data_IF_088806474956
#
_entry.id   IF_088806474956
#
_cell.length_a   1.000
_cell.length_b   1.000
_cell.length_c   1.000
_cell.angle_alpha   90.00
_cell.angle_beta   90.00
_cell.angle_gamma   90.00
#
_symmetry.space_group_name_H-M   'P 1'
#
loop_
_entity.id
_entity.type
_entity.pdbx_description
1 polymer ?
#
# COMPACT_ATOMS: atom_id res chain seq x y z
N UNK A 1 -39.64 20.26 41.37
CA UNK A 1 -38.05 19.28 41.41
C UNK A 1 -37.57 19.27 40.25
N UNK A 2 -36.41 19.63 40.26
CA UNK A 2 -35.65 20.27 38.80
C UNK A 2 -35.17 19.17 37.98
N UNK A 3 -35.16 19.56 36.88
CA UNK A 3 -34.38 18.61 35.76
C UNK A 3 -33.36 17.37 36.32
N UNK A 4 -33.84 16.30 35.87
CA UNK A 4 -32.63 15.19 34.94
C UNK A 4 -32.86 14.94 33.58
N UNK A 5 -33.38 15.28 33.08
CA UNK A 5 -33.50 15.09 31.56
C UNK A 5 -32.24 16.01 30.75
N UNK A 6 -31.79 16.97 31.49
CA UNK A 6 -30.40 17.57 30.55
C UNK A 6 -29.47 16.78 30.92
N UNK A 7 -28.79 15.91 31.83
CA UNK A 7 -27.55 15.51 31.69
C UNK A 7 -27.48 14.17 31.18
N UNK A 8 -28.72 13.80 31.21
CA UNK A 8 -28.72 12.71 29.54
C UNK A 8 -28.38 12.59 28.60
N UNK A 9 -29.29 13.75 28.42
CA UNK A 9 -29.17 14.74 26.69
C UNK A 9 -27.94 14.89 26.23
N UNK A 10 -27.53 15.61 27.25
CA UNK A 10 -25.67 16.30 27.11
C UNK A 10 -24.91 15.27 27.15
N UNK A 11 -25.09 13.94 27.75
CA UNK A 11 -23.89 12.74 27.60
C UNK A 11 -23.83 11.96 26.65
N UNK A 12 -25.58 11.74 25.85
CA UNK A 12 -25.44 11.34 24.73
C UNK A 12 -25.45 12.51 23.44
N UNK A 13 -25.32 13.71 23.76
CA UNK A 13 -24.74 14.39 22.27
C UNK A 13 -22.92 14.27 22.68
N UNK A 14 -22.68 14.30 24.30
CA UNK A 14 -20.96 14.29 23.93
C UNK A 14 -20.69 12.66 23.41
N UNK A 15 -21.64 11.70 23.72
CA UNK A 15 -21.25 10.33 22.93
C UNK A 15 -20.94 10.03 21.61
N UNK A 16 -22.31 11.37 21.08
CA UNK A 16 -22.28 11.33 19.64
C UNK A 16 -21.52 12.07 18.98
N UNK A 17 -20.86 13.12 19.44
CA UNK A 17 -19.57 13.94 19.19
C UNK A 17 -18.25 13.19 19.51
N UNK A 18 -18.10 12.34 20.47
CA UNK A 18 -16.94 11.71 20.53
C UNK A 18 -17.14 10.54 19.72
N UNK A 19 -17.79 10.09 19.14
CA UNK A 19 -18.06 9.01 17.82
C UNK A 19 -17.75 9.72 16.42
N UNK A 20 -18.30 11.13 16.12
CA UNK A 20 -17.80 11.52 14.97
C UNK A 20 -16.40 12.33 14.55
N UNK A 21 -15.04 11.90 15.57
CA UNK A 21 -13.97 12.48 15.58
C UNK A 21 -13.01 11.05 15.69
N UNK A 22 -13.76 10.23 15.30
CA UNK A 22 -12.40 8.65 14.91
C UNK A 22 -12.64 8.03 13.91
N UNK A 23 -13.27 8.50 12.79
CA UNK A 23 -13.08 7.82 11.52
C UNK A 23 -12.11 8.40 10.08
N UNK A 24 -10.89 8.68 11.32
CA UNK A 24 -9.63 8.55 9.98
C UNK A 24 -9.47 7.03 9.33
N UNK A 25 -10.27 7.82 7.84
CA UNK A 25 -10.99 6.87 7.15
C UNK A 25 -9.40 5.69 6.67
N UNK A 26 -9.84 4.22 6.70
CA UNK A 26 -8.83 3.67 6.27
C UNK A 26 -8.99 3.86 4.58
N UNK A 27 -7.76 4.32 4.25
CA UNK A 27 -7.61 4.88 2.61
C UNK A 27 -7.16 3.59 2.10
N UNK A 28 -8.47 3.46 0.86
CA UNK A 28 -7.72 2.30 0.13
C UNK A 28 -6.41 2.66 -0.73
N UNK A 29 -5.56 1.42 -0.64
CA UNK A 29 -4.00 1.92 -1.50
C UNK A 29 -4.36 1.23 -2.53
N UNK A 30 -3.64 1.68 -3.69
CA UNK A 30 -3.46 1.79 -5.27
C UNK A 30 -2.00 1.14 -5.38
N UNK A 31 -1.60 0.26 -6.04
CA UNK A 31 -0.65 -0.07 -6.13
C UNK A 31 -0.91 -0.28 -8.08
N UNK A 32 0.56 0.46 -8.63
CA UNK A 32 0.70 0.03 -9.49
C UNK A 32 2.23 0.42 -10.24
N UNK A 33 2.20 -1.06 -11.07
CA UNK A 33 3.55 -1.85 -11.22
C UNK A 33 3.74 -1.35 -12.91
N UNK A 34 4.82 -0.71 -12.91
CA UNK A 34 5.44 -0.43 -14.35
C UNK A 34 6.51 -0.93 -14.70
N UNK A 35 6.56 -1.64 -15.94
CA UNK A 35 8.18 -2.34 -16.46
C UNK A 35 8.67 -1.35 -17.31
N UNK A 36 9.79 -1.19 -16.83
CA UNK A 36 10.99 -0.41 -17.56
C UNK A 36 12.50 -1.21 -17.43
N UNK A 37 12.10 -2.40 -18.00
CA UNK A 37 13.15 -2.81 -17.50
C UNK A 37 14.20 -2.50 -19.21
N UNK A 38 13.87 -2.36 -20.01
CA UNK A 38 14.18 -1.54 -21.40
C UNK A 38 14.55 -2.90 -22.37
N UNK A 39 15.17 -2.84 -23.67
CA UNK A 39 15.02 -3.67 -24.10
C UNK A 39 14.18 -5.01 -24.79
N UNK A 40 12.94 -4.55 -24.81
CA UNK A 40 12.03 -5.52 -25.38
C UNK A 40 11.93 -6.71 -24.31
N UNK A 41 12.47 -6.11 -22.90
CA UNK A 41 12.02 -7.36 -22.20
C UNK A 41 10.76 -7.09 -21.40
N UNK A 42 9.76 -8.95 -21.19
CA UNK A 42 9.10 -8.70 -20.58
C UNK A 42 9.38 -9.61 -19.20
N UNK A 43 8.40 -8.52 -18.32
CA UNK A 43 8.45 -8.81 -17.00
C UNK A 43 7.47 -9.81 -16.54
N UNK A 44 8.38 -10.73 -15.75
CA UNK A 44 7.10 -11.35 -14.81
C UNK A 44 7.23 -11.44 -13.51
N UNK A 45 5.76 -10.54 -12.75
CA UNK A 45 5.63 -10.41 -11.36
C UNK A 45 4.26 -10.79 -10.79
N UNK A 46 5.37 -11.16 -9.53
CA UNK A 46 4.10 -11.97 -8.88
C UNK A 46 4.05 -11.33 -7.38
N UNK A 47 3.11 -10.87 -6.82
CA UNK A 47 2.55 -10.26 -5.69
C UNK A 47 1.78 -10.96 -4.91
N UNK A 48 2.27 -11.01 -3.39
CA UNK A 48 1.52 -11.53 -2.55
C UNK A 48 1.91 -10.72 -0.66
N UNK A 49 0.83 -10.98 -0.18
CA UNK A 49 1.02 -10.44 1.15
C UNK A 49 0.73 -11.73 2.35
N UNK A 50 0.75 -11.04 3.47
CA UNK A 50 0.63 -12.81 4.08
C UNK A 50 -0.29 -13.37 4.33
N UNK A 51 -1.54 -12.79 3.66
CA UNK A 51 -3.34 -12.88 3.94
C UNK A 51 -3.37 -13.36 2.36
N UNK A 52 -3.52 -12.48 1.54
CA UNK A 52 -3.65 -11.97 0.00
C UNK A 52 -2.70 -12.76 -1.05
N UNK A 53 -2.88 -13.62 -1.85
CA UNK A 53 -2.42 -13.75 -3.20
C UNK A 53 -2.62 -12.75 -4.58
N UNK A 54 -2.04 -11.71 -4.71
CA UNK A 54 -2.47 -11.12 -6.47
C UNK A 54 -2.14 -11.89 -7.63
N UNK A 55 -1.51 -12.49 -7.12
CA UNK A 55 -0.89 -13.67 -8.49
C UNK A 55 -0.35 -13.33 -9.15
N UNK A 56 0.40 -13.90 -10.38
CA UNK A 56 1.46 -13.10 -11.43
C UNK A 56 0.94 -12.83 -12.66
N UNK A 57 1.38 -11.88 -13.01
CA UNK A 57 1.42 -10.93 -13.86
C UNK A 57 2.32 -10.75 -15.18
N UNK A 58 2.01 -10.93 -15.97
CA UNK A 58 3.22 -10.79 -17.48
C UNK A 58 3.77 -9.61 -17.76
N UNK A 59 4.26 -8.98 -17.81
CA UNK A 59 3.89 -7.42 -18.51
C UNK A 59 4.71 -7.11 -19.48
N UNK A 60 4.52 -6.82 -20.61
CA UNK A 60 5.33 -6.51 -21.85
C UNK A 60 5.77 -4.97 -21.32
N UNK A 61 7.23 -4.66 -22.66
CA UNK A 61 7.49 -3.24 -22.14
C UNK A 61 6.73 -2.52 -22.05
N UNK A 62 7.12 -1.81 -20.63
CA UNK A 62 5.93 0.06 -20.54
C UNK A 62 4.76 -0.44 -20.36
N UNK A 63 3.94 -1.68 -19.69
CA UNK A 63 3.04 -2.46 -19.86
C UNK A 63 3.04 -2.38 -18.23
N UNK A 64 1.89 -1.90 -17.42
CA UNK A 64 1.13 -2.07 -16.51
C UNK A 64 0.72 -2.39 -15.57
N UNK A 65 0.22 -3.18 -14.64
CA UNK A 65 -0.15 -3.91 -14.02
C UNK A 65 -0.31 -3.30 -12.52
N UNK A 66 -2.31 -3.46 -11.97
CA UNK A 66 -2.79 -2.72 -10.51
C UNK A 66 -3.45 -3.17 -10.24
N UNK A 67 -3.24 -3.47 -8.55
CA UNK A 67 -4.00 -4.10 -7.24
C UNK A 67 -4.56 -2.83 -6.65
N UNK A 68 -5.63 -3.18 -5.51
CA UNK A 68 -5.61 -2.17 -4.48
C UNK A 68 -6.28 -3.11 -3.31
N UNK A 69 -5.81 -2.73 -1.80
CA UNK A 69 -6.58 -3.11 -0.96
C UNK A 69 -6.52 -2.12 -0.13
N UNK A 70 -7.10 -2.39 1.50
CA UNK A 70 -7.66 -1.68 2.31
C UNK A 70 -6.76 -2.22 3.58
N UNK A 71 -5.72 -1.54 4.15
CA UNK A 71 -5.01 -1.72 5.10
C UNK A 71 -5.82 -2.49 6.36
N UNK A 72 -5.75 -3.24 6.93
CA UNK A 72 -6.40 -3.94 7.78
C UNK A 72 -5.80 -3.62 9.32
N UNK A 73 -6.72 -2.29 9.57
CA UNK A 73 -6.59 -1.68 11.01
C UNK A 73 -7.51 -2.81 11.93
N UNK A 74 -7.48 -3.61 12.33
CA UNK A 74 -8.02 -4.60 13.36
C UNK A 74 -8.06 -3.91 14.84
N UNK A 75 -8.36 -3.36 15.13
CA UNK A 75 -8.48 -2.96 16.98
C UNK A 75 -7.88 -1.68 17.15
N UNK A 76 -8.04 -0.60 17.47
CA UNK A 76 -7.76 0.58 17.63
C UNK A 76 -6.59 0.73 18.69
N UNK A 77 -5.96 -0.52 19.28
CA UNK A 77 -5.20 -0.58 20.59
C UNK A 77 -3.85 -0.73 19.94
N UNK A 78 -3.21 0.35 20.41
CA UNK A 78 -1.67 0.98 20.34
C UNK A 78 -0.67 -0.94 19.80
N UNK A 79 -1.00 -1.57 19.58
CA UNK A 79 0.03 -3.18 19.93
C UNK A 79 -0.43 -4.22 18.77
N UNK A 80 -1.50 -3.70 17.06
CA UNK A 80 -1.88 -4.65 16.16
C UNK A 80 -1.68 -3.97 15.26
N UNK A 81 -1.44 -2.92 14.83
CA UNK A 81 -1.53 -2.03 13.76
C UNK A 81 -0.11 -2.16 12.56
N UNK A 82 0.31 -3.51 12.32
CA UNK A 82 1.78 -3.74 12.21
C UNK A 82 1.64 -4.15 11.12
N UNK A 83 1.00 -5.05 10.33
CA UNK A 83 1.94 -6.31 9.74
C UNK A 83 0.88 -6.29 8.09
N UNK A 84 0.11 -5.22 7.08
CA UNK A 84 -0.04 -5.39 5.81
C UNK A 84 1.31 -4.92 5.21
N UNK A 85 1.63 -6.05 4.49
CA UNK A 85 3.22 -5.91 3.76
C UNK A 85 2.75 -6.73 2.11
N UNK A 86 3.23 -6.21 1.23
CA UNK A 86 2.95 -6.83 -0.41
C UNK A 86 4.64 -6.91 -0.87
N UNK A 87 4.93 -8.04 -1.07
CA UNK A 87 6.27 -8.30 -1.27
C UNK A 87 5.86 -8.88 -2.75
N UNK A 88 6.80 -8.94 -3.72
CA UNK A 88 6.91 -9.09 -5.24
C UNK A 88 8.36 -9.67 -5.80
N UNK A 89 7.78 -10.86 -6.24
CA UNK A 89 8.82 -11.42 -6.85
C UNK A 89 9.06 -10.78 -8.32
N UNK A 90 10.22 -10.71 -9.36
CA UNK A 90 10.63 -10.18 -10.43
C UNK A 90 11.71 -10.99 -11.22
N UNK A 91 10.97 -11.48 -12.54
CA UNK A 91 11.93 -12.28 -13.55
C UNK A 91 12.01 -11.80 -14.89
N UNK A 92 12.55 -12.00 -15.59
CA UNK A 92 12.65 -11.88 -17.43
C UNK A 92 14.04 -12.36 -17.56
N UNK A 93 13.99 -12.12 -18.92
CA UNK A 93 14.54 -13.19 -20.02
C UNK A 93 16.47 -12.81 -19.38
N UNK A 94 16.93 -13.63 -19.35
CA UNK A 94 18.76 -13.02 -19.04
C UNK A 94 18.88 -12.79 -17.33
N UNK A 95 18.06 -12.69 -16.56
CA UNK A 95 18.02 -12.92 -15.04
C UNK A 95 18.54 -14.26 -14.99
N UNK A 96 19.67 -14.11 -13.57
CA UNK A 96 19.72 -15.84 -12.93
C UNK A 96 18.52 -15.68 -12.05
N UNK A 97 17.89 -16.61 -11.34
CA UNK A 97 16.96 -16.43 -10.53
C UNK A 97 15.46 -15.75 -10.64
N UNK A 98 15.39 -15.20 -8.95
CA UNK A 98 14.45 -14.64 -9.08
C UNK A 98 14.65 -13.48 -7.91
N UNK A 99 14.06 -12.24 -8.42
CA UNK A 99 14.36 -11.18 -7.70
C UNK A 99 13.40 -11.01 -6.53
N UNK A 100 13.17 -10.37 -5.64
CA UNK A 100 12.33 -10.16 -4.17
C UNK A 100 12.75 -8.28 -3.83
N UNK A 101 11.50 -8.03 -4.26
CA UNK A 101 11.02 -6.87 -3.01
C UNK A 101 9.54 -6.41 -2.19
N UNK A 102 9.72 -5.21 -1.61
CA UNK A 102 8.77 -5.16 -0.60
C UNK A 102 8.24 -3.57 -1.50
N UNK A 103 6.95 -4.18 -2.34
CA UNK A 103 6.01 -3.23 -3.04
C UNK A 103 4.98 -2.25 -2.43
N UNK A 104 4.59 -2.61 -0.86
CA UNK A 104 3.75 -1.90 -0.06
C UNK A 104 4.90 -2.64 1.48
N UNK A 105 4.88 -1.40 2.37
CA UNK A 105 5.41 -1.59 3.60
C UNK A 105 4.72 -0.58 4.40
N UNK A 106 4.21 -1.35 5.84
CA UNK A 106 2.39 -0.01 6.28
C UNK A 106 3.63 1.01 7.11
N UNK A 107 4.74 0.85 7.93
CA UNK A 107 5.32 1.38 8.12
C UNK A 107 5.97 2.57 7.58
N UNK A 108 6.78 1.91 6.51
CA UNK A 108 7.44 2.90 5.45
C UNK A 108 5.85 4.00 4.31
N UNK A 109 4.90 3.50 4.55
CA UNK A 109 4.11 3.76 3.15
C UNK A 109 2.99 4.38 3.85
N UNK A 110 2.45 4.18 5.06
CA UNK A 110 0.93 4.09 5.21
C UNK A 110 0.36 5.57 5.20
N UNK A 111 1.61 6.17 5.66
CA UNK A 111 0.72 7.41 5.64
C UNK A 111 1.62 8.41 4.21
N UNK A 112 2.06 8.25 3.76
CA UNK A 112 2.39 8.73 2.17
C UNK A 112 2.04 8.35 1.04
N UNK A 113 1.48 6.88 1.01
CA UNK A 113 1.37 6.06 0.17
C UNK A 113 -0.54 5.98 -0.41
N UNK A 114 -1.43 6.80 -1.00
CA UNK A 114 -2.43 6.31 -1.04
C UNK A 114 -2.30 5.60 -2.77
N UNK A 115 -1.70 6.76 -3.36
CA UNK A 115 -1.51 6.26 -4.63
C UNK A 115 0.30 5.38 -5.38
N UNK A 116 0.79 4.18 -5.25
CA UNK A 116 1.60 3.88 -4.84
C UNK A 116 2.36 3.40 -6.42
N UNK A 117 2.59 4.64 -7.17
CA UNK A 117 2.93 3.91 -8.24
C UNK A 117 4.51 3.50 -8.41
N UNK A 118 5.62 2.29 -9.26
CA UNK A 118 6.19 2.06 -8.93
C UNK A 118 6.78 1.71 -10.47
N UNK A 119 8.16 1.58 -10.82
CA UNK A 119 8.82 1.36 -11.98
C UNK A 119 9.56 0.11 -11.81
N UNK A 120 9.65 -0.68 -12.56
CA UNK A 120 10.88 -2.32 -11.87
C UNK A 120 11.83 -1.80 -13.34
N UNK A 121 13.13 -0.91 -12.94
CA UNK A 121 14.36 -1.17 -13.62
C UNK A 121 14.88 -2.80 -13.24
N UNK A 122 15.68 -2.82 -14.21
CA UNK A 122 16.90 -4.25 -13.78
C UNK A 122 17.62 -4.01 -12.57
N UNK A 123 17.73 -2.63 -12.35
CA UNK A 123 19.06 -2.68 -10.24
C UNK A 123 17.52 -2.72 -9.52
N UNK A 124 16.29 -2.60 -9.53
CA UNK A 124 15.27 -2.45 -8.99
C UNK A 124 13.85 -1.75 -8.77
N UNK A 125 13.23 -2.21 -8.25
CA UNK A 125 11.99 -1.09 -8.26
C UNK A 125 12.36 0.40 -7.60
N UNK A 126 11.92 1.21 -8.58
CA UNK A 126 11.70 2.95 -7.85
C UNK A 126 10.30 3.50 -7.45
N UNK A 127 9.85 3.60 -6.68
CA UNK A 127 8.91 4.61 -6.26
C UNK A 127 8.62 6.12 -6.48
N UNK A 128 7.61 6.10 -7.05
CA UNK A 128 7.33 7.63 -7.49
C UNK A 128 7.22 8.32 -5.76
N UNK A 129 7.93 9.83 -6.29
CA UNK A 129 7.96 10.46 -5.17
C UNK A 129 7.20 11.84 -5.36
N UNK A 130 6.36 11.62 -4.41
CA UNK A 130 5.95 13.05 -4.40
C UNK A 130 6.42 14.97 -4.50
N UNK A 131 7.42 14.82 -3.45
CA UNK A 131 8.07 15.61 -3.33
C UNK A 131 9.25 15.99 -4.46
N UNK A 132 9.76 15.38 -5.41
CA UNK A 132 10.63 15.31 -6.18
C UNK A 132 10.21 15.49 -7.88
N UNK A 133 8.88 14.80 -7.87
CA UNK A 133 8.09 14.20 -8.61
C UNK A 133 8.85 13.09 -10.05
N UNK A 134 10.09 12.21 -9.02
CA UNK A 134 10.22 11.34 -9.66
C UNK A 134 10.22 10.08 -9.10
N UNK A 135 10.70 8.80 -10.11
CA UNK A 135 10.94 7.58 -9.72
C UNK A 135 12.19 7.64 -9.00
N UNK A 136 12.38 7.95 -7.83
CA UNK A 136 14.00 8.08 -7.11
C UNK A 136 14.02 7.54 -5.96
N UNK A 137 12.90 6.80 -5.51
CA UNK A 137 12.88 6.19 -3.96
C UNK A 137 12.99 4.82 -4.55
N UNK A 138 14.44 4.53 -4.95
CA UNK A 138 14.98 3.01 -5.28
C UNK A 138 15.11 2.18 -4.57
N UNK A 139 14.83 1.02 -4.33
CA UNK A 139 15.16 -0.40 -3.92
C UNK A 139 16.22 -0.92 -4.56
N UNK A 140 17.23 -1.93 -3.80
CA UNK A 140 17.75 -2.66 -5.12
C UNK A 140 17.28 -3.90 -4.44
N UNK A 141 17.56 -5.09 -6.01
CA UNK A 141 17.69 -6.33 -5.39
C UNK A 141 18.28 -7.06 -4.83
#
# INVERSE_FOLDING_TARGET
MVSFIGNGMLLMLLLLLATTTYTWGISKRHVRITNELGGDLTLTVHCKSKDDDIGVKVLPPHASFEFSFRPLYVFKTQFYCRNTEFFCSFRWPGLDGIRWADIYNYYRDDYCCSQCQWVVYKGGPCMYNFQTQLFDKCFNF
#
